data_IF_009624968071
#
_entry.id   IF_009624968071
#
_cell.length_a   1.000
_cell.length_b   1.000
_cell.length_c   1.000
_cell.angle_alpha   90.00
_cell.angle_beta   90.00
_cell.angle_gamma   90.00
#
_symmetry.space_group_name_H-M   'P 1'
#
loop_
_entity.id
_entity.type
_entity.pdbx_description
1 polymer ?
#
# COMPACT_ATOMS: atom_id res chain seq x y z
N UNK A 1 -26.87 65.53 115.77
CA UNK A 1 -26.89 64.16 116.08
C UNK A 1 -26.84 63.16 115.10
N UNK A 2 -28.45 62.79 115.08
CA UNK A 2 -28.73 61.74 114.39
C UNK A 2 -28.88 61.65 112.94
N UNK A 3 -29.19 62.73 112.19
CA UNK A 3 -29.00 63.17 110.87
C UNK A 3 -27.40 63.21 110.07
N UNK A 4 -26.55 63.80 110.98
CA UNK A 4 -25.43 64.02 110.73
C UNK A 4 -24.38 62.64 110.33
N UNK A 5 -25.00 61.93 111.73
CA UNK A 5 -24.79 60.41 111.33
C UNK A 5 -25.03 59.30 110.54
N UNK A 6 -25.85 59.66 110.08
CA UNK A 6 -26.71 59.07 109.00
C UNK A 6 -25.83 59.82 107.77
N UNK A 7 -26.11 60.69 107.16
CA UNK A 7 -25.72 61.59 106.29
C UNK A 7 -23.96 61.20 105.85
N UNK A 8 -22.93 60.68 107.09
CA UNK A 8 -21.49 60.17 107.04
C UNK A 8 -21.69 58.75 106.88
N UNK A 9 -22.27 58.02 107.18
CA UNK A 9 -22.96 56.60 107.51
C UNK A 9 -23.41 56.41 105.81
N UNK A 10 -24.29 57.54 104.90
CA UNK A 10 -24.36 57.46 103.61
C UNK A 10 -23.56 57.31 102.52
N UNK A 11 -22.83 58.70 103.16
CA UNK A 11 -21.07 58.84 102.26
C UNK A 11 -20.50 57.78 102.07
N UNK A 12 -20.14 56.79 103.09
CA UNK A 12 -19.07 55.97 103.79
C UNK A 12 -19.67 55.01 102.74
N UNK A 13 -21.04 54.41 102.60
CA UNK A 13 -21.74 53.46 102.09
C UNK A 13 -21.74 53.34 100.69
N UNK A 14 -21.85 54.64 99.97
CA UNK A 14 -21.84 55.42 98.31
C UNK A 14 -20.09 55.04 98.34
N UNK A 15 -19.12 55.31 98.64
CA UNK A 15 -17.59 55.20 98.78
C UNK A 15 -17.17 53.69 98.53
N UNK A 16 -18.31 52.89 99.42
CA UNK A 16 -17.82 51.02 99.67
C UNK A 16 -18.48 50.83 98.22
N UNK A 17 -19.39 51.34 98.00
CA UNK A 17 -20.32 50.74 97.07
C UNK A 17 -19.92 51.08 95.66
N UNK A 18 -19.36 52.15 95.76
CA UNK A 18 -18.60 52.88 94.18
C UNK A 18 -17.35 52.32 93.99
N UNK A 19 -16.04 51.59 94.82
CA UNK A 19 -14.90 51.14 95.24
C UNK A 19 -15.58 49.54 95.14
N UNK A 20 -16.82 48.85 95.78
CA UNK A 20 -16.76 47.68 95.37
C UNK A 20 -17.19 47.60 93.88
N UNK A 21 -17.77 48.49 93.27
CA UNK A 21 -18.42 48.80 91.82
C UNK A 21 -17.44 48.40 91.18
N UNK A 22 -16.06 49.47 91.17
CA UNK A 22 -14.66 49.60 90.42
C UNK A 22 -14.31 48.47 90.83
N UNK A 23 -14.06 47.30 91.66
CA UNK A 23 -13.49 46.33 91.62
C UNK A 23 -13.65 45.40 90.79
N UNK A 24 -15.28 45.50 91.50
CA UNK A 24 -15.95 44.12 90.32
C UNK A 24 -15.76 44.74 89.09
N UNK A 25 -16.14 45.44 88.29
CA UNK A 25 -16.07 46.12 87.00
C UNK A 25 -14.77 45.88 86.37
N UNK A 26 -13.79 45.99 87.26
CA UNK A 26 -12.12 45.49 86.53
C UNK A 26 -12.06 44.38 86.47
N UNK A 27 -12.26 43.36 87.64
CA UNK A 27 -12.42 41.66 87.37
C UNK A 27 -12.65 40.95 86.31
N UNK A 28 -14.44 41.63 86.30
CA UNK A 28 -15.54 41.07 84.86
C UNK A 28 -14.64 41.42 83.60
N UNK A 29 -13.85 42.66 84.06
CA UNK A 29 -13.45 43.26 81.97
C UNK A 29 -11.93 42.48 81.92
N UNK A 30 -11.08 42.04 83.00
CA UNK A 30 -9.98 41.03 83.42
C UNK A 30 -10.42 39.94 82.68
N UNK A 31 -11.62 39.29 83.19
CA UNK A 31 -12.17 37.62 82.51
C UNK A 31 -12.69 37.76 81.20
N UNK A 32 -13.19 38.80 80.93
CA UNK A 32 -13.70 39.28 79.90
C UNK A 32 -12.94 39.16 78.46
N UNK A 33 -11.89 39.42 79.29
CA UNK A 33 -10.49 40.18 78.49
C UNK A 33 -9.57 38.60 77.99
N UNK A 34 -9.87 37.55 78.94
CA UNK A 34 -9.30 36.26 78.93
C UNK A 34 -9.79 35.51 78.32
N UNK A 35 -11.28 35.33 78.17
CA UNK A 35 -11.89 34.30 77.37
C UNK A 35 -12.21 34.93 76.45
N UNK A 36 -12.07 36.16 75.67
CA UNK A 36 -11.95 36.97 74.21
C UNK A 36 -10.63 36.38 73.77
N UNK A 37 -9.35 36.91 74.54
CA UNK A 37 -8.41 36.48 74.16
C UNK A 37 -7.98 34.83 73.49
N UNK A 38 -8.38 33.98 74.59
CA UNK A 38 -8.63 32.42 74.04
C UNK A 38 -9.72 32.22 72.90
N UNK A 39 -10.86 32.76 72.78
CA UNK A 39 -11.57 32.71 71.58
C UNK A 39 -10.43 33.18 70.37
N UNK A 40 -10.11 34.27 70.44
CA UNK A 40 -9.67 34.82 69.11
C UNK A 40 -8.40 34.34 68.86
N UNK A 41 -7.65 33.30 69.64
CA UNK A 41 -6.25 32.46 69.76
C UNK A 41 -6.97 31.44 69.17
N UNK A 42 -7.85 31.09 69.71
CA UNK A 42 -8.96 29.30 69.44
C UNK A 42 -9.05 29.59 67.62
N UNK A 43 -9.64 30.52 67.19
CA UNK A 43 -10.28 30.36 65.98
C UNK A 43 -9.42 31.29 65.43
N UNK A 44 -8.45 31.66 65.61
CA UNK A 44 -7.02 31.90 64.94
C UNK A 44 -6.35 30.42 64.40
N UNK A 45 -5.60 29.77 65.33
CA UNK A 45 -5.30 28.11 64.80
C UNK A 45 -6.37 27.66 64.60
N UNK A 46 -7.53 27.49 63.84
CA UNK A 46 -8.81 26.39 63.39
C UNK A 46 -8.70 27.44 62.09
N UNK A 47 -8.21 28.55 61.84
CA UNK A 47 -8.70 29.24 60.97
C UNK A 47 -7.05 28.63 59.36
N UNK A 48 -6.21 28.93 60.62
CA UNK A 48 -5.04 28.65 59.67
C UNK A 48 -4.68 26.63 59.64
N UNK A 49 -5.09 25.98 60.58
CA UNK A 49 -5.13 25.03 60.07
C UNK A 49 -6.21 24.27 59.23
N UNK A 50 -7.67 24.89 58.99
CA UNK A 50 -8.40 24.68 57.75
C UNK A 50 -8.06 25.08 56.64
N UNK A 51 -7.04 26.56 56.48
CA UNK A 51 -6.08 26.49 55.39
C UNK A 51 -5.28 25.66 55.01
N UNK A 52 -4.93 25.23 56.00
CA UNK A 52 -3.17 24.40 55.41
C UNK A 52 -3.53 23.19 55.15
N UNK A 53 -4.84 22.39 55.73
CA UNK A 53 -5.38 21.23 54.79
C UNK A 53 -6.35 21.43 53.78
N UNK A 54 -7.21 22.57 53.61
CA UNK A 54 -7.40 23.21 52.25
C UNK A 54 -6.37 22.89 51.10
N UNK A 55 -5.30 23.59 51.36
CA UNK A 55 -4.12 23.48 50.38
C UNK A 55 -3.33 21.97 50.57
N UNK A 56 -3.36 21.43 51.33
CA UNK A 56 -2.81 20.21 51.27
C UNK A 56 -3.88 19.18 50.55
N UNK A 57 -4.83 19.00 50.26
CA UNK A 57 -6.00 18.90 49.56
C UNK A 57 -6.20 19.51 48.54
N UNK A 58 -6.02 20.55 48.16
CA UNK A 58 -5.67 20.96 47.35
C UNK A 58 -4.54 20.54 46.55
N UNK A 59 -3.08 20.48 46.77
CA UNK A 59 -2.02 20.21 46.04
C UNK A 59 -1.60 18.40 45.77
N UNK A 60 -2.72 17.73 47.42
CA UNK A 60 -2.28 16.03 47.01
C UNK A 60 -3.33 15.34 46.09
N UNK A 61 -4.70 16.03 46.16
CA UNK A 61 -5.54 15.36 45.81
C UNK A 61 -6.23 15.96 44.59
N UNK A 62 -7.08 17.45 44.90
CA UNK A 62 -7.92 18.21 43.81
C UNK A 62 -6.56 18.04 42.41
N UNK A 63 -5.58 18.72 42.60
CA UNK A 63 -4.99 18.85 41.43
C UNK A 63 -4.37 17.92 40.84
N UNK A 64 -3.69 17.23 41.16
CA UNK A 64 -4.01 15.67 40.09
C UNK A 64 -4.39 14.81 39.85
N UNK A 65 -5.78 15.20 40.25
CA UNK A 65 -7.05 14.88 39.53
C UNK A 65 -7.47 15.20 38.28
N UNK A 66 -7.58 16.69 38.60
CA UNK A 66 -7.80 17.74 37.59
C UNK A 66 -6.66 17.59 36.47
N UNK A 67 -5.51 17.35 36.31
CA UNK A 67 -4.85 17.17 35.45
C UNK A 67 -4.95 16.23 35.11
N UNK A 68 -4.74 15.01 35.23
CA UNK A 68 -4.89 13.18 34.82
C UNK A 68 -6.79 13.65 34.27
N UNK A 69 -7.48 14.42 34.51
CA UNK A 69 -8.87 14.12 33.51
C UNK A 69 -8.26 15.38 32.41
N UNK A 70 -7.78 16.15 32.71
CA UNK A 70 -7.71 17.15 31.73
C UNK A 70 -6.87 16.09 30.32
N UNK A 71 -5.84 15.38 30.77
CA UNK A 71 -4.48 14.43 30.09
C UNK A 71 -6.05 13.42 29.43
N UNK A 72 -6.85 12.64 30.19
CA UNK A 72 -7.63 12.14 29.56
C UNK A 72 -8.28 12.37 28.42
N UNK A 73 -9.01 13.25 28.98
CA UNK A 73 -9.76 14.26 27.80
C UNK A 73 -9.21 14.79 26.53
N UNK A 74 -7.95 14.87 25.86
CA UNK A 74 -7.03 15.35 25.23
C UNK A 74 -6.65 14.50 24.58
N UNK A 75 -6.64 13.03 24.97
CA UNK A 75 -6.51 11.36 24.55
C UNK A 75 -7.70 11.08 23.96
N UNK A 76 -8.79 11.63 24.10
CA UNK A 76 -10.45 11.50 23.73
C UNK A 76 -10.11 12.03 22.58
N UNK A 77 -9.69 13.88 22.29
CA UNK A 77 -9.64 14.22 21.57
C UNK A 77 -8.79 13.91 20.28
N UNK A 78 -7.93 13.05 20.64
CA UNK A 78 -7.11 12.07 19.67
C UNK A 78 -5.51 12.89 19.97
N UNK A 79 -5.36 13.52 21.08
CA UNK A 79 -3.96 13.30 21.31
C UNK A 79 -3.18 12.28 22.24
N UNK A 80 -2.76 11.14 21.05
CA UNK A 80 -2.39 10.05 22.28
C UNK A 80 -0.97 10.59 22.67
N UNK A 81 -0.51 11.22 22.81
CA UNK A 81 0.99 12.19 23.35
C UNK A 81 0.77 13.02 24.35
N UNK A 82 -0.09 13.12 25.31
CA UNK A 82 -0.37 13.70 26.53
C UNK A 82 -0.40 12.69 27.70
N UNK A 83 0.91 12.92 28.61
CA UNK A 83 1.05 11.93 29.69
C UNK A 83 0.59 13.00 30.92
N UNK A 84 0.52 12.41 31.78
CA UNK A 84 -0.24 12.61 33.39
C UNK A 84 1.10 12.79 34.09
N UNK A 85 1.50 13.57 34.67
CA UNK A 85 2.47 14.33 35.26
C UNK A 85 2.82 13.31 37.00
N UNK A 86 3.67 12.36 37.62
CA UNK A 86 3.40 11.48 38.44
C UNK A 86 4.65 12.04 39.70
N UNK A 87 3.41 13.09 40.04
CA UNK A 87 4.16 13.45 41.18
C UNK A 87 3.86 13.19 42.86
N UNK A 88 3.83 12.33 42.94
CA UNK A 88 2.81 10.99 44.45
C UNK A 88 3.32 9.86 44.67
N UNK A 89 3.91 9.65 45.06
CA UNK A 89 4.02 7.57 45.28
C UNK A 89 3.22 7.22 45.98
N UNK A 90 1.74 7.61 45.64
CA UNK A 90 0.37 7.07 46.25
C UNK A 90 -0.36 6.70 45.23
N UNK A 91 -1.93 5.96 45.64
CA UNK A 91 -2.99 5.55 44.52
C UNK A 91 -2.67 6.84 43.29
N UNK A 92 -3.12 7.59 43.57
CA UNK A 92 -2.94 9.17 42.17
C UNK A 92 -1.80 8.82 41.85
N UNK A 93 -0.54 8.42 42.03
CA UNK A 93 0.47 8.18 41.33
C UNK A 93 0.69 7.11 40.31
N UNK A 94 0.22 5.93 41.09
CA UNK A 94 -0.22 4.94 40.27
C UNK A 94 -1.55 4.68 39.52
N UNK A 95 -2.11 5.68 39.96
CA UNK A 95 -3.25 5.64 38.43
C UNK A 95 -2.64 6.14 37.33
N UNK A 96 -2.10 7.53 37.28
CA UNK A 96 -0.76 8.58 36.47
C UNK A 96 -0.09 7.48 35.75
N UNK A 97 0.69 6.24 36.31
CA UNK A 97 1.19 5.26 35.55
C UNK A 97 0.79 4.72 34.59
N UNK A 98 -0.28 4.17 34.80
CA UNK A 98 -1.02 3.37 34.48
C UNK A 98 -1.96 4.28 33.46
N UNK A 99 -2.23 5.25 33.04
CA UNK A 99 -2.69 5.83 32.73
C UNK A 99 -1.86 6.55 31.14
N UNK A 100 -0.35 6.68 32.02
CA UNK A 100 0.96 6.81 30.96
C UNK A 100 1.45 5.67 29.77
N UNK A 101 0.87 4.21 30.59
CA UNK A 101 0.89 2.87 30.16
C UNK A 101 0.70 2.65 28.87
N UNK A 102 -1.23 2.93 28.89
CA UNK A 102 -2.22 3.31 28.42
C UNK A 102 -1.61 4.01 27.17
N UNK A 103 -1.80 5.30 27.44
CA UNK A 103 -1.24 6.07 26.46
C UNK A 103 -0.18 5.72 25.16
N UNK A 104 1.21 5.06 25.70
CA UNK A 104 2.10 4.64 25.13
C UNK A 104 1.59 3.51 24.51
N UNK A 105 0.51 2.58 24.77
CA UNK A 105 0.21 0.83 23.92
C UNK A 105 -0.97 1.45 22.82
N UNK A 106 -1.72 2.82 22.96
CA UNK A 106 -2.30 3.54 22.27
C UNK A 106 -2.03 3.82 21.03
N UNK A 107 -0.83 4.62 21.73
CA UNK A 107 0.60 5.72 20.57
C UNK A 107 0.86 4.47 19.56
N UNK A 108 1.30 2.98 20.20
CA UNK A 108 2.34 2.00 19.46
C UNK A 108 1.43 1.48 18.59
N UNK A 109 0.09 1.26 18.81
CA UNK A 109 -0.84 0.52 18.25
C UNK A 109 -1.67 1.32 17.31
N UNK A 110 -1.65 2.53 17.53
CA UNK A 110 -2.10 3.53 16.00
C UNK A 110 -0.88 3.63 15.54
N UNK A 111 0.43 4.00 15.64
CA UNK A 111 1.25 3.91 14.63
C UNK A 111 1.71 2.73 14.15
N UNK A 112 1.55 0.82 14.97
CA UNK A 112 1.42 -0.21 13.96
C UNK A 112 -0.01 0.30 12.45
N UNK A 113 -0.99 0.07 13.38
CA UNK A 113 -1.92 0.59 12.40
C UNK A 113 -1.98 1.18 11.00
N UNK A 114 -1.41 2.65 10.98
CA UNK A 114 -1.13 3.11 10.14
C UNK A 114 -0.13 2.62 9.20
N UNK A 115 0.90 2.24 9.53
CA UNK A 115 1.90 1.62 9.07
C UNK A 115 0.76 0.18 8.29
N UNK A 116 0.08 -0.62 8.42
CA UNK A 116 -0.66 -1.88 8.22
C UNK A 116 -1.32 -0.95 6.98
N UNK A 117 -2.18 -0.31 7.16
CA UNK A 117 -2.95 0.66 6.39
C UNK A 117 -2.21 1.06 5.23
N UNK A 118 -0.93 1.76 5.67
CA UNK A 118 -0.03 2.38 4.14
C UNK A 118 0.25 0.97 3.20
N UNK A 119 0.87 0.29 3.98
CA UNK A 119 1.31 -1.57 3.04
C UNK A 119 0.10 -1.50 2.48
N UNK A 120 -0.75 -1.99 3.06
CA UNK A 120 -2.29 -2.65 2.65
C UNK A 120 -2.92 -1.34 1.56
N UNK A 121 -2.86 -0.52 1.51
CA UNK A 121 -3.07 1.09 0.39
C UNK A 121 -1.63 0.52 -0.58
N UNK A 122 -1.12 0.68 -0.50
CA UNK A 122 -0.04 0.00 -1.59
C UNK A 122 -0.21 -0.99 -2.39
N UNK A 123 -0.06 -2.28 -1.69
CA UNK A 123 -0.34 -3.53 -1.95
C UNK A 123 -1.80 -3.71 -3.27
N UNK A 124 -2.68 -3.04 -2.62
CA UNK A 124 -3.96 -2.82 -3.50
C UNK A 124 -3.91 -1.67 -4.97
N UNK A 125 -3.20 -0.91 -4.96
CA UNK A 125 -2.66 0.22 -5.24
C UNK A 125 -1.93 -0.90 -6.44
N UNK A 126 -1.20 -1.73 -6.43
CA UNK A 126 -0.19 -2.70 -7.16
C UNK A 126 -1.24 -3.73 -7.86
N UNK A 127 -2.21 -3.82 -7.68
CA UNK A 127 -3.05 -5.68 -7.62
C UNK A 127 -4.06 -4.48 -8.85
N UNK A 128 -4.68 -3.11 -8.16
CA UNK A 128 -5.56 -2.85 -9.31
C UNK A 128 -5.22 -2.13 -10.77
N UNK A 129 -3.45 -2.05 -10.26
CA UNK A 129 -3.00 -1.65 -11.96
C UNK A 129 -2.30 -2.81 -12.79
N UNK A 130 -1.91 -4.07 -12.09
CA UNK A 130 -2.00 -4.76 -12.65
C UNK A 130 -3.27 -5.64 -13.43
N UNK A 131 -4.19 -5.63 -12.76
CA UNK A 131 -5.33 -5.80 -13.12
C UNK A 131 -5.99 -4.97 -14.32
N UNK A 132 -5.87 -3.94 -14.60
CA UNK A 132 -5.73 -2.90 -15.68
C UNK A 132 -5.22 -2.82 -16.59
N UNK A 133 -3.46 -3.23 -16.60
CA UNK A 133 -2.95 -3.49 -17.44
C UNK A 133 -3.65 -4.84 -18.42
N UNK A 134 -3.53 -5.86 -17.36
CA UNK A 134 -4.54 -7.13 -17.78
C UNK A 134 -5.43 -7.07 -18.70
N UNK A 135 -6.47 -6.16 -18.16
CA UNK A 135 -7.88 -5.65 -18.81
C UNK A 135 -7.37 -5.33 -20.25
N UNK A 136 -6.69 -4.02 -20.15
CA UNK A 136 -6.14 -3.75 -21.82
C UNK A 136 -5.53 -4.82 -22.66
N UNK A 137 -4.72 -5.32 -22.07
CA UNK A 137 -4.23 -6.66 -22.90
C UNK A 137 -5.15 -7.73 -23.52
N UNK A 138 -6.18 -8.08 -22.63
CA UNK A 138 -6.88 -9.19 -23.33
C UNK A 138 -7.84 -8.70 -24.12
N UNK A 139 -8.00 -7.11 -24.82
CA UNK A 139 -8.42 -6.99 -25.72
C UNK A 139 -8.02 -6.92 -27.03
N UNK A 140 -6.91 -7.27 -27.47
CA UNK A 140 -5.95 -7.19 -28.02
C UNK A 140 -5.81 -8.71 -28.66
N UNK A 141 -6.31 -8.27 -30.12
CA UNK A 141 -6.31 -9.73 -30.98
C UNK A 141 -5.17 -9.72 -32.52
N UNK A 142 -4.07 -8.73 -32.05
CA UNK A 142 -2.99 -8.81 -32.96
C UNK A 142 -1.99 -9.23 -32.18
N UNK A 143 -0.90 -10.33 -32.49
CA UNK A 143 0.20 -10.88 -31.99
C UNK A 143 0.94 -9.59 -31.63
N UNK A 144 1.21 -8.63 -32.95
CA UNK A 144 2.66 -8.07 -32.59
C UNK A 144 2.24 -6.61 -32.08
N UNK A 145 0.52 -6.26 -31.89
CA UNK A 145 0.09 -5.17 -31.59
C UNK A 145 0.18 -5.50 -29.94
N UNK A 146 -0.17 -6.48 -29.36
CA UNK A 146 -0.57 -7.23 -28.07
C UNK A 146 0.94 -6.99 -27.26
N UNK A 147 2.01 -7.57 -27.82
CA UNK A 147 3.47 -7.52 -27.07
C UNK A 147 4.12 -5.94 -27.50
N UNK A 148 4.10 -5.09 -28.24
CA UNK A 148 4.24 -3.62 -28.47
C UNK A 148 3.60 -2.90 -26.88
N UNK A 149 2.04 -3.44 -26.52
CA UNK A 149 1.51 -2.70 -25.62
C UNK A 149 2.00 -3.56 -24.34
N UNK A 150 2.14 -4.55 -24.25
CA UNK A 150 2.70 -5.55 -23.29
C UNK A 150 3.92 -4.72 -22.53
N UNK A 151 4.37 -4.06 -23.41
CA UNK A 151 5.99 -3.53 -22.90
C UNK A 151 5.79 -2.10 -22.57
N UNK A 152 5.19 -1.58 -23.40
CA UNK A 152 4.46 -0.03 -22.78
C UNK A 152 3.98 0.16 -21.58
N UNK A 153 2.57 -0.92 -21.80
CA UNK A 153 1.80 -0.25 -20.66
C UNK A 153 2.51 -1.07 -19.61
N UNK A 154 3.51 -2.31 -19.14
CA UNK A 154 4.01 -2.69 -17.68
C UNK A 154 5.32 -1.44 -17.46
N UNK A 155 6.01 -0.72 -18.87
CA UNK A 155 7.23 0.30 -18.82
C UNK A 155 6.08 1.33 -17.47
N UNK A 156 5.22 1.59 -18.68
CA UNK A 156 4.81 3.44 -18.24
C UNK A 156 3.85 2.95 -16.61
N UNK A 157 3.57 1.48 -16.22
CA UNK A 157 2.31 1.59 -15.03
C UNK A 157 3.26 1.27 -14.16
N UNK A 158 4.41 1.07 -13.99
CA UNK A 158 5.42 0.81 -12.84
C UNK A 158 6.49 1.66 -12.99
N UNK A 159 6.65 2.34 -13.63
CA UNK A 159 7.85 3.45 -13.84
C UNK A 159 9.25 2.74 -14.09
N UNK A 160 9.21 1.80 -14.94
CA UNK A 160 10.30 1.11 -14.79
C UNK A 160 11.38 1.86 -16.30
N UNK A 161 12.70 1.14 -15.77
CA UNK A 161 14.04 1.94 -17.23
C UNK A 161 13.50 1.57 -18.44
N UNK A 162 13.60 0.19 -18.33
CA UNK A 162 13.36 -0.42 -19.76
C UNK A 162 12.21 -2.18 -19.70
N UNK A 163 11.81 -2.31 -20.61
CA UNK A 163 11.07 -3.48 -21.02
C UNK A 163 10.85 -4.25 -22.23
N UNK A 164 11.45 -5.03 -22.33
CA UNK A 164 11.96 -6.01 -23.32
C UNK A 164 10.64 -7.14 -23.26
N UNK A 165 10.15 -7.78 -24.23
CA UNK A 165 9.28 -9.39 -24.44
C UNK A 165 10.20 -10.19 -25.25
N UNK A 166 10.62 -11.39 -25.35
CA UNK A 166 11.24 -12.12 -26.22
C UNK A 166 9.87 -13.30 -26.57
N UNK A 167 10.10 -13.58 -27.37
CA UNK A 167 9.31 -15.21 -28.05
C UNK A 167 10.50 -16.09 -28.52
N UNK A 168 9.75 -17.20 -27.85
CA UNK A 168 11.21 -18.28 -28.38
C UNK A 168 10.93 -19.00 -29.74
N UNK A 169 11.73 -19.00 -30.46
CA UNK A 169 11.52 -19.38 -31.62
C UNK A 169 11.60 -20.96 -31.78
N UNK A 170 10.96 -21.74 -31.60
CA UNK A 170 11.04 -23.40 -31.85
C UNK A 170 12.30 -24.02 -32.55
N UNK A 171 12.32 -23.63 -33.84
CA UNK A 171 13.13 -23.92 -35.17
C UNK A 171 14.31 -23.69 -34.51
N UNK A 172 14.68 -22.41 -34.22
CA UNK A 172 16.19 -21.88 -33.83
C UNK A 172 16.75 -22.35 -32.87
N UNK A 173 15.72 -22.15 -31.51
CA UNK A 173 16.34 -22.77 -30.25
C UNK A 173 16.59 -21.27 -29.58
N UNK A 174 15.96 -20.39 -30.48
CA UNK A 174 16.47 -18.60 -29.64
C UNK A 174 15.63 -17.83 -29.18
N UNK A 175 15.85 -17.24 -28.39
CA UNK A 175 15.02 -15.88 -28.11
C UNK A 175 14.95 -14.51 -28.16
N UNK A 176 13.52 -14.65 -29.29
CA UNK A 176 14.21 -13.02 -30.71
C UNK A 176 13.04 -12.65 -29.72
N UNK A 177 13.48 -11.24 -29.99
CA UNK A 177 12.99 -9.75 -29.30
C UNK A 177 11.63 -9.49 -30.32
N UNK A 178 10.73 -9.45 -29.80
CA UNK A 178 9.62 -9.49 -29.96
C UNK A 178 8.59 -7.90 -29.75
N UNK A 179 8.77 -7.09 -28.76
CA UNK A 179 8.64 -6.31 -28.21
C UNK A 179 9.67 -5.70 -27.30
N UNK A 180 10.05 -3.67 -27.27
CA UNK A 180 11.20 -3.40 -26.80
C UNK A 180 10.42 -1.72 -26.12
N UNK A 181 10.45 -0.97 -25.52
CA UNK A 181 10.60 0.40 -24.95
C UNK A 181 11.72 1.30 -25.63
N UNK A 182 11.28 2.60 -25.63
CA UNK A 182 12.17 3.02 -26.40
C UNK A 182 12.71 3.02 -27.58
N UNK A 183 13.84 3.89 -27.98
CA UNK A 183 14.68 3.77 -28.68
C UNK A 183 15.69 2.63 -29.26
N UNK A 184 15.57 2.68 -27.85
CA UNK A 184 16.82 1.16 -27.76
C UNK A 184 16.26 0.03 -28.30
N UNK A 185 14.99 -0.34 -27.60
CA UNK A 185 14.11 -1.53 -28.27
C UNK A 185 13.48 -1.35 -29.26
N UNK A 186 13.36 -0.38 -30.18
CA UNK A 186 12.80 -0.20 -31.91
C UNK A 186 14.52 -0.99 -32.37
N UNK A 187 15.52 0.20 -32.26
CA UNK A 187 16.71 -0.51 -32.67
C UNK A 187 17.01 -2.03 -33.16
N UNK A 188 17.29 -2.55 -31.77
CA UNK A 188 17.16 -3.93 -31.09
C UNK A 188 15.93 -4.82 -32.04
N UNK A 189 14.96 -4.40 -32.25
CA UNK A 189 14.03 -5.02 -32.82
C UNK A 189 14.33 -4.88 -34.54
N UNK A 190 14.41 -3.73 -35.10
CA UNK A 190 15.38 -3.35 -36.60
C UNK A 190 16.20 -4.74 -36.93
N UNK A 191 17.11 -4.99 -36.24
CA UNK A 191 18.37 -5.77 -36.21
C UNK A 191 17.79 -6.91 -36.10
N UNK A 192 16.61 -7.49 -35.38
CA UNK A 192 16.52 -8.88 -35.46
C UNK A 192 17.22 -9.34 -34.21
N UNK A 193 17.50 -8.38 -33.22
CA UNK A 193 18.53 -8.84 -31.79
C UNK A 193 17.78 -10.13 -31.50
N UNK A 194 18.45 -10.95 -30.72
CA UNK A 194 18.40 -12.81 -30.62
C UNK A 194 19.33 -12.95 -29.43
N UNK A 195 19.03 -14.05 -28.51
CA UNK A 195 19.69 -14.47 -27.76
C UNK A 195 19.18 -16.12 -28.18
N UNK A 196 20.57 -16.37 -26.88
CA UNK A 196 20.56 -18.51 -27.12
C UNK A 196 20.18 -18.41 -25.98
N UNK A 197 19.37 -19.47 -25.81
CA UNK A 197 18.83 -20.39 -24.25
C UNK A 197 20.27 -20.66 -24.16
N UNK A 198 20.59 -20.39 -22.88
CA UNK A 198 20.29 -19.53 -21.47
C UNK A 198 21.74 -18.33 -21.61
N UNK A 199 21.92 -17.69 -22.58
CA UNK A 199 22.21 -16.59 -22.48
C UNK A 199 22.27 -15.27 -21.46
N UNK A 200 22.92 -14.94 -21.20
CA UNK A 200 22.65 -14.16 -20.06
C UNK A 200 21.40 -14.15 -19.15
N UNK A 201 21.08 -13.11 -18.04
CA UNK A 201 19.31 -13.54 -17.36
C UNK A 201 18.62 -13.95 -18.28
N UNK A 202 18.48 -13.48 -18.96
CA UNK A 202 16.96 -13.46 -20.12
C UNK A 202 17.15 -15.14 -20.52
N UNK A 203 18.32 -15.74 -20.92
CA UNK A 203 18.53 -17.04 -21.42
C UNK A 203 18.46 -17.93 -20.02
N UNK A 204 18.89 -17.66 -19.26
CA UNK A 204 19.23 -18.12 -18.01
C UNK A 204 17.59 -18.58 -17.35
N UNK A 205 16.63 -17.54 -17.66
CA UNK A 205 15.00 -17.45 -17.61
C UNK A 205 14.19 -18.64 -18.48
N UNK A 206 15.12 -18.74 -19.05
CA UNK A 206 14.42 -19.72 -20.19
C UNK A 206 15.11 -21.15 -20.46
N UNK A 207 16.49 -21.23 -20.00
CA UNK A 207 16.43 -22.58 -19.88
C UNK A 207 15.83 -23.38 -18.18
N UNK A 208 16.22 -22.13 -17.67
CA UNK A 208 15.75 -23.04 -16.02
C UNK A 208 13.78 -22.94 -15.73
N UNK A 209 13.41 -21.90 -16.96
CA UNK A 209 11.87 -21.95 -16.83
C UNK A 209 11.17 -21.29 -15.52
N UNK A 210 12.20 -20.79 -14.71
CA UNK A 210 12.21 -19.83 -13.32
C UNK A 210 12.75 -18.52 -13.65
N UNK A 211 11.95 -17.31 -12.98
CA UNK A 211 12.27 -16.08 -12.78
C UNK A 211 13.83 -15.98 -12.07
N UNK A 212 14.21 -14.85 -12.85
CA UNK A 212 15.84 -14.66 -12.61
C UNK A 212 15.31 -12.98 -11.99
N UNK A 213 16.30 -12.97 -10.44
CA UNK A 213 16.00 -11.43 -10.60
C UNK A 213 17.29 -10.98 -9.71
N UNK A 214 18.30 -10.42 -10.71
CA UNK A 214 19.81 -9.51 -10.06
C UNK A 214 19.50 -8.11 -9.59
N UNK A 215 19.37 -7.59 -8.67
CA UNK A 215 19.22 -6.37 -7.55
C UNK A 215 20.45 -5.18 -7.91
N UNK A 216 21.60 -5.69 -8.35
CA UNK A 216 22.14 -5.03 -8.59
C UNK A 216 23.24 -5.94 -9.67
N UNK A 217 23.18 -5.47 -10.61
CA UNK A 217 23.78 -6.23 -12.08
C UNK A 217 25.68 -5.40 -11.84
N UNK A 218 25.95 -4.75 -11.64
CA UNK A 218 26.88 -4.09 -11.44
C UNK A 218 27.78 -5.29 -11.14
N UNK A 219 27.36 -5.82 -9.44
CA UNK A 219 27.98 -7.23 -9.39
C UNK A 219 27.64 -8.42 -9.79
N UNK A 220 27.39 -8.71 -10.68
CA UNK A 220 27.04 -10.00 -11.02
C UNK A 220 27.80 -10.17 -12.32
N UNK A 221 28.30 -11.52 -12.40
CA UNK A 221 29.52 -11.72 -13.02
C UNK A 221 29.43 -12.48 -14.48
N UNK A 222 28.45 -12.87 -14.28
CA UNK A 222 27.35 -13.47 -15.93
C UNK A 222 26.30 -12.36 -16.48
N UNK A 223 26.53 -10.88 -15.94
CA UNK A 223 25.36 -10.32 -16.56
C UNK A 223 25.76 -10.05 -17.75
N UNK A 224 25.30 -9.71 -18.74
CA UNK A 224 25.46 -9.31 -20.03
C UNK A 224 24.93 -7.65 -20.78
N UNK A 225 25.93 -7.10 -20.54
CA UNK A 225 25.86 -5.57 -20.39
C UNK A 225 25.44 -5.25 -21.81
N UNK A 226 24.14 -4.66 -22.17
CA UNK A 226 23.41 -4.08 -23.34
C UNK A 226 24.15 -3.42 -23.56
N UNK A 227 24.64 -2.83 -24.83
CA UNK A 227 25.42 -0.84 -24.98
C UNK A 227 24.27 0.00 -24.90
N UNK A 228 23.47 -0.44 -25.46
CA UNK A 228 22.02 0.51 -25.77
C UNK A 228 21.40 0.70 -24.45
N UNK A 229 21.97 0.22 -23.05
CA UNK A 229 21.04 0.31 -21.78
C UNK A 229 21.95 0.67 -20.78
N UNK A 230 22.85 1.27 -21.08
CA UNK A 230 24.27 1.39 -20.05
C UNK A 230 23.88 2.02 -18.59
N UNK A 231 22.36 2.60 -18.18
CA UNK A 231 22.03 2.77 -16.84
C UNK A 231 21.35 1.25 -15.93
N UNK A 232 21.32 0.55 -16.89
CA UNK A 232 21.19 -0.42 -16.19
C UNK A 232 21.82 -1.21 -14.39
N UNK A 233 20.96 -0.88 -13.44
CA UNK A 233 21.79 -1.63 -12.43
C UNK A 233 20.95 -2.44 -11.92
N UNK A 234 19.50 -2.77 -11.87
CA UNK A 234 19.03 -3.89 -11.45
C UNK A 234 18.01 -4.87 -12.93
N UNK A 235 17.89 -5.88 -13.14
CA UNK A 235 17.39 -6.52 -13.76
C UNK A 235 16.65 -7.76 -13.26
N UNK A 236 15.17 -7.98 -13.96
CA UNK A 236 14.56 -9.24 -13.53
C UNK A 236 14.06 -9.85 -14.89
N UNK A 237 14.29 -11.12 -14.99
CA UNK A 237 13.38 -12.19 -16.15
C UNK A 237 13.06 -13.02 -15.74
N UNK A 238 11.52 -12.71 -16.06
CA UNK A 238 10.22 -13.55 -15.63
C UNK A 238 9.90 -14.62 -16.95
N UNK A 239 9.60 -15.90 -16.80
CA UNK A 239 9.34 -16.81 -18.07
C UNK A 239 7.33 -16.65 -18.39
N UNK A 240 7.29 -16.38 -19.39
CA UNK A 240 5.78 -16.34 -19.90
C UNK A 240 5.56 -17.50 -20.38
N UNK A 241 4.89 -18.54 -19.67
CA UNK A 241 4.70 -20.41 -19.87
C UNK A 241 3.21 -20.17 -20.25
N UNK A 242 2.87 -21.06 -20.90
CA UNK A 242 1.64 -22.05 -20.79
C UNK A 242 1.38 -23.36 -20.54
N UNK A 243 0.85 -23.79 -19.75
CA UNK A 243 1.35 -25.31 -18.99
C UNK A 243 2.20 -24.82 -18.56
N UNK A 244 3.46 -26.30 -18.87
CA UNK A 244 4.58 -26.57 -19.08
C UNK A 244 5.24 -25.77 -20.48
N UNK A 245 4.45 -25.10 -21.38
CA UNK A 245 4.95 -24.53 -22.36
C UNK A 245 5.97 -23.19 -22.63
N UNK A 246 7.09 -23.13 -22.70
CA UNK A 246 7.63 -21.87 -22.72
C UNK A 246 7.73 -21.09 -23.71
N UNK A 247 6.87 -20.03 -23.84
CA UNK A 247 6.36 -19.16 -25.13
C UNK A 247 7.57 -18.19 -25.22
N UNK A 248 7.99 -17.13 -23.95
CA UNK A 248 8.53 -16.45 -24.31
C UNK A 248 9.59 -15.78 -23.01
N UNK A 249 10.17 -14.74 -22.74
CA UNK A 249 10.51 -14.20 -21.17
C UNK A 249 10.13 -12.64 -21.73
N UNK A 250 9.40 -11.90 -20.48
CA UNK A 250 9.04 -10.67 -20.13
C UNK A 250 10.48 -10.30 -19.15
N UNK A 251 11.38 -9.41 -19.40
CA UNK A 251 12.44 -9.07 -19.31
C UNK A 251 12.20 -7.36 -19.32
N UNK A 252 12.56 -7.19 -17.53
CA UNK A 252 12.44 -5.90 -17.23
C UNK A 252 13.83 -5.34 -16.65
N UNK A 253 14.05 -4.14 -16.61
CA UNK A 253 15.40 -3.38 -16.16
C UNK A 253 14.97 -2.10 -15.20
N UNK A 254 15.62 -1.69 -14.32
CA UNK A 254 15.72 -0.35 -13.25
C UNK A 254 17.17 0.37 -13.40
N UNK A 255 17.24 1.72 -13.33
CA UNK A 255 18.32 1.98 -13.24
C UNK A 255 18.74 2.69 -11.76
N UNK A 256 18.25 1.54 -10.92
CA UNK A 256 18.62 1.95 -9.64
C UNK A 256 19.09 0.59 -8.95
N UNK A 257 20.02 0.45 -8.28
CA UNK A 257 20.34 -0.72 -7.11
C UNK A 257 19.03 -1.13 -6.28
N UNK A 258 18.93 -2.35 -6.44
CA UNK A 258 17.64 -2.63 -5.43
C UNK A 258 16.74 -2.21 -5.93
N UNK A 259 16.66 -0.91 -7.17
CA UNK A 259 15.32 -0.92 -7.36
C UNK A 259 14.10 -2.23 -8.43
N UNK A 260 14.56 -3.24 -8.36
CA UNK A 260 13.80 -4.97 -8.79
C UNK A 260 13.86 -5.39 -7.53
N UNK A 261 12.99 -5.66 -6.52
CA UNK A 261 12.92 -6.53 -5.77
C UNK A 261 11.94 -7.82 -5.47
N UNK A 262 12.15 -9.04 -4.57
CA UNK A 262 11.28 -9.95 -5.12
C UNK A 262 9.52 -9.76 -5.10
N UNK A 263 8.88 -8.88 -4.77
CA UNK A 263 7.81 -8.21 -4.53
C UNK A 263 7.04 -7.86 -6.04
N UNK A 264 8.24 -6.87 -6.41
CA UNK A 264 8.34 -7.07 -8.33
C UNK A 264 8.09 -7.98 -9.35
N UNK A 265 9.32 -8.71 -8.99
CA UNK A 265 9.41 -10.17 -9.56
C UNK A 265 8.29 -10.90 -9.47
N UNK A 266 6.83 -11.08 -8.25
CA UNK A 266 6.14 -11.97 -8.29
C UNK A 266 4.73 -11.30 -8.84
N UNK A 267 4.92 -10.07 -9.18
CA UNK A 267 3.99 -9.25 -9.54
C UNK A 267 4.31 -9.39 -10.98
N UNK A 268 5.55 -9.30 -11.63
CA UNK A 268 6.32 -9.34 -13.26
C UNK A 268 5.72 -11.04 -13.51
N UNK A 269 5.81 -11.83 -12.44
CA UNK A 269 5.11 -13.23 -12.94
C UNK A 269 3.49 -13.01 -12.75
N UNK A 270 3.25 -12.70 -12.19
CA UNK A 270 1.65 -12.68 -12.22
C UNK A 270 1.06 -12.12 -13.56
N UNK A 271 1.64 -11.02 -14.20
CA UNK A 271 1.55 -10.34 -15.31
C UNK A 271 2.40 -11.08 -16.24
N UNK A 272 3.09 -11.76 -16.15
CA UNK A 272 3.56 -12.89 -17.40
C UNK A 272 2.80 -13.77 -17.78
N UNK A 273 2.23 -14.36 -16.62
CA UNK A 273 0.95 -15.95 -16.65
C UNK A 273 -0.29 -15.05 -17.46
N UNK A 274 -0.72 -14.11 -17.50
CA UNK A 274 -1.80 -13.31 -18.27
C UNK A 274 -1.30 -13.05 -19.39
N UNK A 275 -0.25 -12.33 -19.63
CA UNK A 275 0.16 -12.39 -21.27
C UNK A 275 0.50 -13.68 -22.07
N UNK A 276 0.75 -14.55 -21.32
CA UNK A 276 0.91 -16.40 -21.61
C UNK A 276 -0.61 -16.48 -22.32
N UNK A 277 -1.74 -16.13 -21.44
CA UNK A 277 -3.21 -16.52 -21.74
C UNK A 277 -3.54 -15.81 -22.79
N UNK A 278 -3.11 -14.43 -22.97
CA UNK A 278 -3.72 -13.25 -24.18
C UNK A 278 -2.67 -13.69 -25.56
N UNK A 279 -1.50 -14.20 -25.33
CA UNK A 279 -1.10 -14.69 -26.06
C UNK A 279 -1.81 -15.94 -26.94
N UNK A 280 -2.32 -16.98 -26.12
CA UNK A 280 -3.02 -17.88 -26.35
C UNK A 280 -4.30 -17.63 -27.32
N UNK A 281 -4.91 -16.52 -26.36
CA UNK A 281 -6.13 -16.19 -27.05
C UNK A 281 -6.29 -15.67 -28.38
N UNK A 282 -5.00 -15.27 -28.97
CA UNK A 282 -5.17 -14.33 -30.21
C UNK A 282 -4.46 -15.31 -31.43
N UNK A 283 -3.18 -16.62 -30.54
CA UNK A 283 -3.07 -17.46 -31.89
C UNK A 283 -4.32 -18.23 -32.10
N UNK A 284 -4.99 -18.67 -30.96
CA UNK A 284 -6.15 -19.20 -31.33
C UNK A 284 -7.55 -18.61 -32.49
N UNK A 285 -7.12 -17.40 -32.05
CA UNK A 285 -8.20 -16.91 -33.00
C UNK A 285 -7.40 -15.85 -34.22
N UNK A 286 -6.11 -15.98 -34.44
CA UNK A 286 -5.57 -16.12 -35.64
C UNK A 286 -5.80 -17.47 -36.11
N UNK A 287 -5.67 -18.96 -35.77
CA UNK A 287 -5.79 -20.11 -36.23
C UNK A 287 -7.18 -20.38 -37.10
N UNK A 288 -8.58 -19.69 -36.12
CA UNK A 288 -9.65 -20.25 -36.25
C UNK A 288 -10.00 -19.01 -37.01
N UNK A 289 -9.82 -17.88 -37.10
CA UNK A 289 -10.00 -17.44 -38.66
C UNK A 289 -9.48 -17.89 -39.80
N UNK A 290 -7.95 -18.21 -40.14
CA UNK A 290 -7.57 -18.67 -41.00
C UNK A 290 -8.46 -19.90 -41.55
N UNK A 291 -8.66 -20.83 -40.45
CA UNK A 291 -9.45 -21.93 -40.65
C UNK A 291 -10.87 -21.67 -41.37
N UNK A 292 -11.47 -20.68 -41.12
CA UNK A 292 -12.69 -20.59 -41.62
C UNK A 292 -13.06 -19.19 -42.78
N UNK A 293 -11.45 -18.94 -43.63
CA UNK A 293 -11.09 -18.27 -44.51
C UNK A 293 -11.09 -19.74 -45.33
N UNK A 294 -10.04 -20.75 -44.92
CA UNK A 294 -10.09 -21.72 -46.00
C UNK A 294 -11.29 -22.73 -46.14
N UNK A 295 -12.25 -22.39 -45.06
CA UNK A 295 -13.64 -23.01 -45.46
C UNK A 295 -14.59 -22.11 -46.46
N UNK A 296 -14.57 -21.42 -45.79
CA UNK A 296 -14.97 -20.25 -47.36
C UNK A 296 -14.47 -20.48 -48.71
N UNK A 297 -13.28 -20.39 -48.50
CA UNK A 297 -12.57 -20.56 -50.11
C UNK A 297 -13.75 -21.91 -50.69
N UNK A 298 -13.22 -22.95 -50.06
CA UNK A 298 -13.76 -24.16 -50.61
C UNK A 298 -14.86 -24.50 -51.05
N UNK A 299 -16.23 -23.91 -49.84
CA UNK A 299 -17.56 -23.84 -50.34
C UNK A 299 -17.59 -23.00 -51.31
N UNK A 300 -16.86 -21.28 -51.69
CA UNK A 300 -17.23 -20.69 -52.83
C UNK A 300 -16.90 -21.65 -54.20
N UNK A 301 -15.22 -22.57 -54.05
CA UNK A 301 -15.54 -22.86 -55.32
C UNK A 301 -15.78 -23.87 -55.28
N UNK A 302 -16.39 -24.80 -54.79
CA UNK A 302 -17.92 -25.67 -54.52
C UNK A 302 -18.99 -25.01 -55.74
N UNK A 303 -19.60 -23.88 -54.65
CA UNK A 303 -20.43 -23.13 -55.66
C UNK A 303 -20.76 -23.10 -57.10
N UNK A 304 -19.07 -21.99 -57.16
CA UNK A 304 -18.87 -21.53 -58.59
C UNK A 304 -18.88 -22.88 -59.62
N UNK A 305 -18.85 -24.39 -59.00
CA UNK A 305 -18.23 -25.51 -59.66
C UNK A 305 -20.36 -26.01 -59.94
N UNK A 306 -20.36 -26.01 -59.36
CA UNK A 306 -22.11 -26.35 -59.06
C UNK A 306 -22.89 -25.96 -60.44
N UNK A 307 -22.81 -24.63 -60.16
CA UNK A 307 -23.43 -23.22 -60.91
C UNK A 307 -22.75 -23.00 -62.39
N UNK A 308 -22.12 -24.23 -63.32
CA UNK A 308 -21.37 -24.47 -64.35
C UNK A 308 -22.64 -25.88 -64.93
N UNK A 309 -22.98 -25.17 -66.19
CA UNK A 309 -23.94 -25.98 -67.22
C UNK A 309 -23.30 -26.90 -67.85
N UNK A 310 -21.73 -26.89 -67.91
CA UNK A 310 -21.24 -27.95 -68.60
C UNK A 310 -19.97 -28.65 -67.97
N UNK A 311 -19.20 -30.27 -67.87
CA UNK A 311 -18.28 -30.30 -67.72
C UNK A 311 -17.11 -29.48 -68.07
N UNK A 312 -16.97 -29.03 -69.07
CA UNK A 312 -16.06 -27.86 -69.68
C UNK A 312 -15.77 -27.03 -68.74
N UNK A 313 -17.43 -26.21 -68.97
CA UNK A 313 -16.91 -25.05 -67.50
C UNK A 313 -16.55 -25.51 -66.13
N UNK A 314 -17.28 -26.67 -65.79
CA UNK A 314 -16.80 -27.46 -63.78
C UNK A 314 -14.92 -27.54 -64.34
N UNK A 315 -14.49 -27.89 -65.96
CA UNK A 315 -13.55 -27.65 -65.67
C UNK A 315 -12.42 -26.52 -65.68
N UNK A 316 -13.24 -25.55 -66.34
CA UNK A 316 -12.62 -24.52 -66.51
C UNK A 316 -12.57 -23.56 -64.98
N UNK A 317 -13.39 -23.62 -64.89
CA UNK A 317 -13.57 -22.70 -63.02
C UNK A 317 -12.98 -23.73 -62.17
N UNK A 318 -12.94 -24.95 -62.51
CA UNK A 318 -11.36 -25.50 -61.21
C UNK A 318 -10.00 -25.14 -61.47
N UNK A 319 -9.71 -25.27 -62.71
CA UNK A 319 -8.39 -24.91 -63.29
C UNK A 319 -8.67 -23.43 -62.71
N UNK A 320 -9.31 -22.31 -62.55
CA UNK A 320 -9.00 -21.14 -62.43
C UNK A 320 -8.99 -21.02 -60.71
N UNK A 321 -10.13 -21.39 -59.84
CA UNK A 321 -10.31 -21.47 -59.20
C UNK A 321 -9.57 -22.05 -58.01
N UNK A 322 -8.70 -23.48 -58.30
CA UNK A 322 -7.73 -24.07 -57.89
C UNK A 322 -6.37 -23.43 -58.06
N UNK A 323 -6.02 -22.64 -59.16
CA UNK A 323 -5.04 -22.21 -59.68
C UNK A 323 -4.73 -21.03 -58.69
N UNK A 324 -5.32 -20.16 -58.84
CA UNK A 324 -5.67 -18.97 -57.81
C UNK A 324 -5.25 -19.29 -56.37
N UNK A 325 -6.23 -20.30 -56.07
CA UNK A 325 -6.78 -20.62 -54.43
C UNK A 325 -4.99 -21.49 -54.08
N UNK A 326 -4.31 -21.71 -54.58
CA UNK A 326 -2.80 -23.06 -54.55
C UNK A 326 -1.60 -21.88 -54.56
N UNK A 327 -1.90 -20.75 -55.54
CA UNK A 327 -0.79 -19.77 -55.88
C UNK A 327 -0.02 -20.34 -56.88
N UNK A 328 -0.66 -21.53 -57.85
CA UNK A 328 -0.17 -22.23 -59.07
C UNK A 328 0.61 -21.55 -60.16
N UNK A 329 1.28 -21.38 -60.95
CA UNK A 329 1.60 -20.92 -61.73
C UNK A 329 1.28 -21.77 -62.80
N UNK A 330 0.60 -23.04 -62.90
CA UNK A 330 0.25 -23.76 -64.56
C UNK A 330 -1.57 -24.74 -63.53
N UNK A 331 -2.00 -24.51 -63.90
CA UNK A 331 -2.65 -25.45 -63.58
C UNK A 331 -4.01 -26.49 -64.67
N UNK A 332 -3.59 -27.59 -64.74
CA UNK A 332 -4.08 -28.07 -65.90
C UNK A 332 -5.08 -29.28 -65.19
N UNK A 333 -6.71 -29.33 -65.90
CA UNK A 333 -7.40 -30.55 -65.52
C UNK A 333 -7.60 -31.77 -66.56
N UNK A 334 -7.30 -32.48 -66.71
CA UNK A 334 -7.23 -33.93 -67.58
C UNK A 334 -8.63 -35.23 -67.57
N UNK A 335 -9.39 -35.15 -68.49
CA UNK A 335 -10.32 -36.47 -68.34
C UNK A 335 -9.93 -37.44 -68.91
N UNK A 336 -10.09 -38.59 -68.43
CA UNK A 336 -9.28 -40.00 -68.47
C UNK A 336 -11.08 -40.23 -69.11
N UNK A 337 -10.65 -40.50 -70.55
CA UNK A 337 -11.72 -41.15 -71.21
C UNK A 337 -11.36 -43.30 -70.97
N UNK A 338 -13.05 -43.34 -70.22
CA UNK A 338 -13.27 -44.71 -69.80
C UNK A 338 -12.94 -45.71 -70.69
N UNK A 339 -11.92 -46.25 -71.06
CA UNK A 339 -11.92 -47.50 -71.95
C UNK A 339 -12.76 -48.60 -71.83
N UNK A 340 -13.92 -48.79 -72.24
CA UNK A 340 -14.92 -50.07 -72.29
C UNK A 340 -14.01 -50.98 -72.60
N UNK A 341 -13.42 -51.98 -71.91
CA UNK A 341 -13.03 -53.91 -72.39
C UNK A 341 -14.98 -53.97 -73.16
#
# INVERSE_FOLDING_TARGET
>A
DLLEELEELETELNEVLATTDQAVRADVRQSIAEVTNFTVVGAAITLILSVGLGLLLARGIIRPVTELQAAAARMEAGDLSSQADVRTGDEIGALATAFNSMARQLQASAASLRERIRESERQNQIIQTSAEVSRQLATIVDEKELLSAVVSEVQRAFNYYHVHIYMLDKQSNKLKLAGGTGEAGQYMMARGHNLDVGQGLVGQAARDMAAVLVPDVTAAADWLANPLLPETKAETAVPILMGDELLGILDVQHNMVGGLNQSDMELLESLASQIGVALQNVRNLARSRDEAAHENLINSIGQKLDEADSVKSVMQVAVRELGHALGARKTAIRLLEDTKV
#
